data_IF_627386530426
#
_entry.id   IF_627386530426
#
_cell.length_a   1.000
_cell.length_b   1.000
_cell.length_c   1.000
_cell.angle_alpha   90.00
_cell.angle_beta   90.00
_cell.angle_gamma   90.00
#
_symmetry.space_group_name_H-M   'P 1'
#
loop_
_entity.id
_entity.type
_entity.pdbx_description
1 polymer ?
#
# COMPACT_ATOMS: atom_id res chain seq x y z
N UNK A 1 -7.08 -44.49 -54.58
CA UNK A 1 -6.62 -44.27 -53.46
C UNK A 1 -5.70 -42.89 -53.17
N UNK A 2 -6.16 -42.14 -52.62
CA UNK A 2 -5.90 -40.80 -51.98
C UNK A 2 -6.61 -40.36 -50.53
N UNK A 3 -5.54 -40.73 -49.71
CA UNK A 3 -6.09 -40.13 -48.23
C UNK A 3 -4.67 -38.99 -48.19
N UNK A 4 -6.20 -37.56 -47.75
CA UNK A 4 -5.52 -36.60 -47.12
C UNK A 4 -5.48 -36.53 -45.89
N UNK A 5 -4.07 -36.20 -45.70
CA UNK A 5 -3.82 -36.33 -44.24
C UNK A 5 -4.23 -34.50 -43.75
N UNK A 6 -4.93 -34.97 -42.97
CA UNK A 6 -5.53 -33.66 -41.96
C UNK A 6 -4.21 -33.00 -41.32
N UNK A 7 -2.88 -32.15 -41.50
CA UNK A 7 -2.38 -31.42 -41.18
C UNK A 7 -2.76 -30.98 -39.47
N UNK A 8 -2.51 -31.45 -38.46
CA UNK A 8 -2.63 -31.10 -37.29
C UNK A 8 -1.97 -30.03 -37.02
N UNK A 9 -2.78 -28.64 -36.74
CA UNK A 9 -2.11 -27.59 -36.55
C UNK A 9 -1.46 -27.84 -34.89
N UNK A 10 -0.04 -27.84 -35.40
CA UNK A 10 1.02 -27.96 -34.05
C UNK A 10 0.07 -26.60 -32.67
N UNK A 11 -0.38 -27.16 -32.18
CA UNK A 11 -0.83 -25.85 -30.58
C UNK A 11 0.50 -25.48 -30.61
N UNK A 12 1.10 -24.28 -30.92
CA UNK A 12 2.45 -23.43 -30.55
C UNK A 12 1.93 -22.47 -29.18
N UNK A 13 2.05 -23.31 -28.00
CA UNK A 13 1.96 -22.45 -26.89
C UNK A 13 2.24 -20.97 -27.12
N UNK A 14 1.62 -20.27 -26.49
CA UNK A 14 2.38 -18.03 -26.83
C UNK A 14 3.54 -18.27 -26.01
N UNK A 15 4.22 -17.13 -26.56
CA UNK A 15 5.45 -16.89 -26.31
C UNK A 15 5.11 -16.33 -24.50
N UNK A 16 5.99 -16.86 -24.07
CA UNK A 16 6.29 -17.04 -22.11
C UNK A 16 5.97 -15.30 -21.65
N UNK A 17 4.93 -15.73 -20.59
CA UNK A 17 4.79 -14.70 -19.76
C UNK A 17 6.28 -14.74 -18.79
N UNK A 18 6.78 -13.31 -19.17
CA UNK A 18 8.33 -13.37 -18.21
C UNK A 18 7.42 -12.98 -16.99
N UNK A 19 7.43 -13.30 -16.13
CA UNK A 19 6.95 -13.16 -14.73
C UNK A 19 7.91 -11.99 -14.20
N UNK A 20 7.25 -10.66 -14.87
CA UNK A 20 7.70 -9.22 -14.76
C UNK A 20 8.05 -9.20 -13.05
N UNK A 21 9.24 -9.47 -12.58
CA UNK A 21 10.24 -9.68 -10.93
C UNK A 21 8.76 -8.35 -10.49
N UNK A 22 7.71 -9.36 -9.37
CA UNK A 22 6.93 -8.81 -8.79
C UNK A 22 7.58 -8.08 -7.97
N UNK A 23 8.31 -6.47 -7.29
CA UNK A 23 9.26 -5.97 -6.64
C UNK A 23 9.00 -6.70 -5.20
N UNK A 24 9.36 -7.16 -4.88
CA UNK A 24 9.21 -7.82 -3.68
C UNK A 24 8.91 -6.75 -2.33
N UNK A 25 7.80 -6.63 -2.23
CA UNK A 25 6.84 -5.31 -1.25
C UNK A 25 6.98 -6.15 0.25
N UNK A 26 8.04 -5.74 1.22
CA UNK A 26 8.06 -6.21 2.67
C UNK A 26 6.60 -5.91 2.94
N UNK A 27 5.69 -6.37 2.83
CA UNK A 27 4.41 -6.71 3.62
C UNK A 27 4.14 -5.62 5.10
N UNK A 28 5.51 -6.20 6.55
CA UNK A 28 5.72 -5.52 6.96
C UNK A 28 6.06 -3.76 6.95
N UNK A 29 6.32 -3.15 5.84
CA UNK A 29 6.12 -1.69 5.86
C UNK A 29 5.08 -1.20 5.09
N UNK A 30 4.08 -1.92 4.40
CA UNK A 30 2.66 -1.46 3.99
C UNK A 30 1.84 -1.02 4.83
N UNK A 31 2.10 0.63 5.17
CA UNK A 31 0.65 1.28 5.82
C UNK A 31 -0.68 0.77 5.06
N UNK A 32 -1.40 0.31 6.56
CA UNK A 32 -2.98 0.07 6.11
C UNK A 32 -3.58 1.37 5.32
N UNK A 33 -4.42 1.91 4.48
CA UNK A 33 -4.67 2.97 3.36
C UNK A 33 -6.01 3.22 4.58
N UNK A 34 -6.78 2.85 5.09
CA UNK A 34 -7.71 3.38 5.80
C UNK A 34 -7.55 3.54 6.91
N UNK A 35 -6.18 3.70 7.45
CA UNK A 35 -5.56 4.62 8.77
C UNK A 35 -5.05 5.94 8.48
N UNK A 36 -5.14 6.15 6.65
CA UNK A 36 -4.42 7.11 6.29
C UNK A 36 -5.36 8.87 6.19
N UNK A 37 -4.80 9.68 6.76
CA UNK A 37 -5.49 10.85 6.85
C UNK A 37 -4.59 12.25 6.23
N UNK A 38 -5.74 12.96 5.67
CA UNK A 38 -4.55 14.08 5.10
C UNK A 38 -4.99 15.81 5.93
N UNK A 39 -4.32 16.03 6.59
CA UNK A 39 -4.51 17.50 7.01
C UNK A 39 -3.98 18.61 5.78
N UNK A 40 -5.10 19.13 5.38
CA UNK A 40 -4.23 20.36 4.37
C UNK A 40 -4.05 21.54 5.56
N UNK A 41 -4.31 21.63 6.18
CA UNK A 41 -4.53 23.28 7.02
C UNK A 41 -3.80 23.62 8.30
N UNK A 42 -3.57 24.60 8.68
CA UNK A 42 -2.26 24.48 9.93
C UNK A 42 -1.12 24.13 9.90
N UNK A 43 -0.08 24.26 10.62
CA UNK A 43 1.43 23.71 11.21
C UNK A 43 1.67 22.17 10.59
N UNK A 44 0.48 21.47 11.22
CA UNK A 44 0.94 19.84 10.85
C UNK A 44 0.07 19.42 9.83
N UNK A 45 0.12 20.37 8.51
CA UNK A 45 -0.08 19.80 7.40
C UNK A 45 0.58 18.85 6.61
N UNK A 46 -0.17 17.95 6.08
CA UNK A 46 0.67 16.50 5.55
C UNK A 46 -0.15 15.22 5.45
N UNK A 47 0.12 14.37 5.03
CA UNK A 47 -0.40 12.71 4.67
C UNK A 47 0.15 12.20 6.82
N UNK A 48 -1.17 11.66 7.44
CA UNK A 48 -0.49 11.10 8.69
C UNK A 48 -1.06 10.37 8.55
N UNK A 49 -0.75 9.04 9.77
CA UNK A 49 -1.55 7.95 10.08
C UNK A 49 -1.68 7.31 11.49
N UNK A 50 -3.18 7.20 12.15
CA UNK A 50 -3.43 7.60 13.12
C UNK A 50 -2.81 6.61 13.60
N UNK A 51 -3.09 7.23 15.13
CA UNK A 51 -1.54 5.92 15.62
C UNK A 51 -2.57 4.74 16.38
N UNK A 52 -3.40 5.30 16.85
CA UNK A 52 -4.77 4.38 17.28
C UNK A 52 -5.27 3.21 16.17
N UNK A 53 -5.77 3.77 15.21
CA UNK A 53 -5.84 2.75 13.90
C UNK A 53 -4.61 1.59 13.33
N UNK A 54 -3.37 2.16 13.62
CA UNK A 54 -2.47 1.44 13.46
C UNK A 54 -2.59 0.43 14.19
N UNK A 55 -2.44 0.89 15.80
CA UNK A 55 -2.26 -0.53 16.81
C UNK A 55 -3.32 -1.74 16.31
N UNK A 56 -4.42 -1.15 15.90
CA UNK A 56 -5.66 -2.00 15.56
C UNK A 56 -5.52 -2.25 13.97
N UNK A 57 -4.82 -2.14 12.92
CA UNK A 57 -5.51 -2.63 11.69
C UNK A 57 -3.98 -3.05 11.23
N UNK A 58 -2.52 -2.32 11.96
CA UNK A 58 -1.31 -3.14 11.51
C UNK A 58 -0.69 -3.66 12.65
N UNK A 59 -0.76 -5.41 12.20
CA UNK A 59 0.13 -6.21 13.13
C UNK A 59 1.71 -5.59 13.35
N UNK A 60 2.55 -4.99 12.67
CA UNK A 60 3.61 -4.45 12.54
C UNK A 60 3.73 -2.72 13.36
N UNK A 61 2.47 -2.19 13.84
CA UNK A 61 2.42 -1.03 14.98
C UNK A 61 3.72 -0.67 15.31
N UNK A 62 4.25 -2.05 16.23
CA UNK A 62 5.17 -1.91 17.55
C UNK A 62 6.12 -1.81 16.69
N UNK A 63 6.72 -1.95 15.43
CA UNK A 63 8.18 -1.51 14.96
C UNK A 63 7.72 0.18 14.38
N UNK A 64 6.94 0.40 14.21
CA UNK A 64 7.02 1.96 13.88
C UNK A 64 7.70 2.99 14.84
N UNK A 65 8.97 3.99 13.79
CA UNK A 65 9.63 4.53 14.49
C UNK A 65 8.84 5.62 15.50
N UNK A 66 9.28 5.16 16.82
CA UNK A 66 8.93 6.30 18.20
C UNK A 66 9.06 8.19 17.28
N UNK A 67 9.91 8.26 16.81
CA UNK A 67 10.57 9.35 16.82
C UNK A 67 9.33 10.13 15.22
N UNK A 68 8.36 9.22 14.82
CA UNK A 68 7.57 9.41 13.56
C UNK A 68 6.10 10.04 13.75
N UNK A 69 6.08 9.25 15.31
CA UNK A 69 4.82 9.43 15.93
C UNK A 69 5.27 11.13 16.71
N UNK A 70 3.82 11.92 16.06
CA UNK A 70 3.77 13.27 16.87
C UNK A 70 2.05 13.28 17.30
N UNK A 71 1.58 14.33 17.99
CA UNK A 71 0.77 15.01 18.54
C UNK A 71 -0.07 16.35 17.46
N UNK A 72 -1.13 15.81 16.88
CA UNK A 72 -1.52 16.72 15.49
C UNK A 72 -3.10 17.28 15.57
N UNK A 73 -3.02 18.25 15.71
CA UNK A 73 -4.07 19.56 15.93
C UNK A 73 -4.80 18.78 14.77
N UNK A 74 -5.69 17.91 14.71
CA UNK A 74 -7.36 17.27 13.91
C UNK A 74 -8.25 18.69 13.57
N UNK A 75 -7.90 20.24 13.43
CA UNK A 75 -8.77 21.05 13.54
C UNK A 75 -10.55 20.57 13.05
N UNK A 76 -10.65 19.26 12.59
CA UNK A 76 -12.00 18.88 11.98
C UNK A 76 -12.25 17.95 13.26
N UNK A 77 -11.48 17.31 13.90
CA UNK A 77 -12.08 16.40 15.10
C UNK A 77 -12.29 17.42 16.75
N UNK A 78 -11.75 18.65 16.47
CA UNK A 78 -11.51 19.85 17.99
C UNK A 78 -10.55 19.30 18.85
N UNK A 79 -9.97 18.05 18.07
CA UNK A 79 -8.89 16.93 19.37
C UNK A 79 -7.64 17.11 18.57
N UNK A 80 -6.66 17.23 19.20
CA UNK A 80 -5.68 16.42 19.02
C UNK A 80 -4.94 15.02 19.28
N UNK A 81 -4.66 14.73 18.07
CA UNK A 81 -4.66 13.19 18.04
C UNK A 81 -2.78 12.52 17.64
N UNK A 82 -2.69 11.20 18.39
CA UNK A 82 -1.71 10.44 18.22
C UNK A 82 -1.58 10.42 16.61
N UNK A 83 0.14 10.40 15.53
CA UNK A 83 -0.19 10.19 14.08
C UNK A 83 1.56 9.77 14.03
N UNK A 84 1.32 9.22 12.81
CA UNK A 84 2.35 9.12 12.76
C UNK A 84 2.65 9.93 11.20
N UNK A 85 3.72 10.34 10.85
CA UNK A 85 3.94 11.65 9.79
C UNK A 85 4.23 10.38 8.42
N UNK A 86 3.54 10.40 7.71
CA UNK A 86 3.69 9.68 5.94
C UNK A 86 5.16 10.07 5.82
N UNK A 87 5.45 10.95 5.61
CA UNK A 87 6.82 11.69 5.11
C UNK A 87 7.98 11.13 6.41
N UNK A 88 7.99 11.16 6.88
CA UNK A 88 9.23 10.51 8.07
C UNK A 88 8.64 8.81 7.82
N UNK A 89 8.05 8.40 8.03
CA UNK A 89 7.93 6.53 7.37
C UNK A 89 8.38 6.26 6.44
N UNK A 90 8.50 7.37 5.20
CA UNK A 90 8.97 6.77 3.97
C UNK A 90 10.16 6.43 3.71
N UNK A 91 10.69 7.53 4.65
CA UNK A 91 12.39 7.75 5.13
C UNK A 91 12.94 6.40 5.83
N UNK A 92 11.74 5.87 6.00
CA UNK A 92 12.64 4.12 6.77
C UNK A 92 11.94 3.10 5.91
N UNK A 93 11.28 3.55 4.47
CA UNK A 93 11.20 2.45 3.56
C UNK A 93 9.57 2.13 3.96
N UNK A 94 8.95 2.43 4.92
CA UNK A 94 7.37 2.37 4.90
C UNK A 94 6.67 3.08 4.03
N UNK A 95 5.81 2.61 3.22
CA UNK A 95 5.17 2.97 2.30
C UNK A 95 3.65 2.58 2.35
N UNK A 96 2.78 3.61 1.78
CA UNK A 96 1.38 3.50 1.59
C UNK A 96 0.83 1.69 0.92
N UNK A 97 0.37 1.67 1.86
CA UNK A 97 -0.45 0.20 1.20
C UNK A 97 -1.35 0.72 0.15
N UNK A 98 -1.80 0.21 -1.03
CA UNK A 98 -2.72 0.39 -2.04
C UNK A 98 -3.62 -0.47 -1.62
N UNK A 99 -5.12 -0.38 -1.31
CA UNK A 99 -6.17 -0.45 -1.21
C UNK A 99 -6.05 -0.30 -3.16
N UNK A 100 -5.83 -1.48 -4.10
CA UNK A 100 -6.00 -1.74 -5.52
C UNK A 100 -7.60 -1.50 -5.53
N UNK A 101 -8.04 -0.27 -5.63
CA UNK A 101 -9.53 0.01 -6.05
C UNK A 101 -9.11 -1.01 -7.43
N UNK A 102 -9.61 -2.52 -7.34
CA UNK A 102 -9.84 -2.89 -8.53
C UNK A 102 -11.58 -2.66 -8.80
N UNK A 103 -11.63 -1.71 -9.83
CA UNK A 103 -12.56 -1.59 -11.20
C UNK A 103 -12.53 -2.51 -11.77
N UNK A 104 -12.84 -4.05 -12.20
CA UNK A 104 -14.17 -4.08 -12.59
C UNK A 104 -14.61 -2.93 -13.36
N UNK A 105 -14.98 -2.94 -14.13
CA UNK A 105 -15.73 -4.35 -15.14
C UNK A 105 -15.12 -4.42 -16.38
#
# INVERSE_FOLDING_TARGET
MTAGIIAAQRNQPAPGYTYRDQPYVDRSKLLPAGCRFQLTQGRDRGTWYGSNCLRQSFPWAGRLPSRCEALVDTRRRQRDERAYSAQCLAGYGYQAGYVRSGSGW
#
